data_IF_117080294887
#
_entry.id   IF_117080294887
#
_cell.length_a   1.000
_cell.length_b   1.000
_cell.length_c   1.000
_cell.angle_alpha   90.00
_cell.angle_beta   90.00
_cell.angle_gamma   90.00
#
_symmetry.space_group_name_H-M   'P 1'
#
loop_
_entity.id
_entity.type
_entity.pdbx_description
1 polymer ?
#
# COMPACT_ATOMS: atom_id res chain seq x y z
N UNK A 1 1.51 -22.05 -0.90
CA UNK A 1 1.25 -21.14 -2.26
C UNK A 1 1.81 -19.40 -1.55
N UNK A 2 2.03 -18.41 -2.47
CA UNK A 2 2.51 -17.49 -1.85
C UNK A 2 1.77 -16.31 -3.15
N UNK A 3 0.87 -15.37 -2.14
CA UNK A 3 0.58 -14.20 -3.19
C UNK A 3 1.31 -13.29 -2.72
N UNK A 4 1.67 -12.44 -3.74
CA UNK A 4 1.94 -11.22 -3.86
C UNK A 4 1.71 -9.96 -4.33
N UNK A 5 1.13 -9.06 -3.26
CA UNK A 5 -0.30 -7.81 -4.01
C UNK A 5 1.18 -6.79 -3.71
N UNK A 6 0.40 -5.92 -4.58
CA UNK A 6 1.61 -4.20 -4.79
C UNK A 6 0.47 -3.63 -5.52
N UNK A 7 0.67 -2.38 -5.03
CA UNK A 7 0.25 -0.78 -6.08
C UNK A 7 1.57 0.25 -5.33
N UNK A 8 0.62 1.14 -6.45
CA UNK A 8 1.59 2.20 -6.81
C UNK A 8 0.52 3.45 -5.66
N UNK A 9 0.77 3.69 -4.22
CA UNK A 9 0.19 5.07 -3.94
C UNK A 9 0.50 5.99 -4.48
N UNK A 10 -0.51 7.45 -5.18
CA UNK A 10 -0.29 8.46 -6.18
C UNK A 10 -1.18 8.83 -4.49
N UNK A 11 0.00 10.35 -4.32
CA UNK A 11 -0.25 11.30 -3.24
C UNK A 11 0.42 12.83 -3.21
N UNK A 12 -0.57 13.95 -2.92
CA UNK A 12 0.00 15.24 -3.75
C UNK A 12 -0.10 15.59 -1.89
N UNK A 13 1.19 16.85 -2.08
CA UNK A 13 1.45 17.73 -1.53
C UNK A 13 1.39 19.24 -1.51
N UNK A 14 0.51 19.88 -0.90
CA UNK A 14 0.14 21.17 -1.26
C UNK A 14 1.09 22.19 -0.58
N UNK A 15 2.19 21.52 0.18
CA UNK A 15 2.65 22.32 1.54
C UNK A 15 3.91 23.16 1.25
N UNK A 16 4.77 22.83 -0.04
CA UNK A 16 6.16 22.89 -0.65
C UNK A 16 6.87 23.47 0.92
N UNK A 17 7.08 22.65 1.43
CA UNK A 17 7.90 22.89 3.03
C UNK A 17 7.61 23.52 3.92
N UNK A 18 6.06 23.17 4.06
CA UNK A 18 5.11 23.42 5.02
C UNK A 18 4.80 22.14 5.90
N UNK A 19 5.42 22.05 6.80
CA UNK A 19 5.63 20.59 7.75
C UNK A 19 3.41 20.39 8.00
N UNK A 20 2.56 21.62 8.40
CA UNK A 20 1.49 21.66 9.17
C UNK A 20 0.45 21.00 7.91
N UNK A 21 1.06 20.88 7.01
CA UNK A 21 0.45 20.57 5.31
C UNK A 21 0.47 19.05 5.53
N UNK A 22 1.07 18.40 6.17
CA UNK A 22 1.35 17.08 6.13
C UNK A 22 0.23 16.15 6.93
N UNK A 23 -0.01 15.16 6.19
CA UNK A 23 -1.07 14.26 6.57
C UNK A 23 -0.37 12.85 6.58
N UNK A 24 -1.83 11.32 6.74
CA UNK A 24 -0.78 10.39 6.50
C UNK A 24 -2.08 9.32 6.31
N UNK A 25 -2.31 8.29 5.19
CA UNK A 25 -2.64 7.51 4.72
C UNK A 25 -2.74 6.43 5.47
N UNK A 26 -3.39 5.10 6.17
CA UNK A 26 -3.28 3.49 5.97
C UNK A 26 -3.58 2.72 5.24
N UNK A 27 -2.64 2.56 4.49
CA UNK A 27 -3.08 1.59 3.51
C UNK A 27 -2.83 -0.15 4.12
N UNK A 28 -4.13 -0.38 3.58
CA UNK A 28 -4.40 -1.96 4.22
C UNK A 28 -4.30 -3.24 3.00
N UNK A 29 -3.47 -3.98 3.25
CA UNK A 29 -3.48 -5.19 2.28
C UNK A 29 -4.04 -6.47 3.03
N UNK A 30 -5.32 -7.21 2.42
CA UNK A 30 -5.94 -8.01 2.49
C UNK A 30 -5.16 -9.55 0.99
N UNK A 31 -5.13 -10.63 2.08
CA UNK A 31 -4.70 -11.89 1.15
C UNK A 31 -5.73 -12.73 1.72
N UNK A 32 -6.99 -13.59 1.33
CA UNK A 32 -7.15 -14.98 2.38
C UNK A 32 -7.45 -14.64 3.44
N UNK A 33 -7.64 -13.31 4.50
CA UNK A 33 -8.19 -12.96 5.36
C UNK A 33 -7.18 -12.64 5.86
N UNK A 34 -5.43 -12.85 5.95
CA UNK A 34 -4.22 -12.33 6.40
C UNK A 34 -4.18 -10.90 5.87
N UNK A 35 -4.39 -9.94 7.21
CA UNK A 35 -4.45 -8.63 6.88
C UNK A 35 -3.09 -8.04 7.60
N UNK A 36 -2.74 -6.83 6.78
CA UNK A 36 -1.16 -5.98 7.09
C UNK A 36 -1.64 -4.41 6.93
N UNK A 37 -1.84 -3.93 7.75
CA UNK A 37 -2.29 -2.12 7.91
C UNK A 37 -0.71 -1.50 7.75
N UNK A 38 -0.19 -0.43 6.84
CA UNK A 38 0.86 0.49 7.28
C UNK A 38 0.73 1.55 6.99
N UNK A 39 0.71 2.61 8.21
CA UNK A 39 0.77 4.20 8.25
C UNK A 39 1.56 4.58 7.24
N UNK A 40 1.54 5.23 6.20
CA UNK A 40 2.02 6.49 5.40
C UNK A 40 1.82 7.86 5.90
N UNK A 41 3.09 8.30 5.63
CA UNK A 41 3.31 9.82 6.15
C UNK A 41 3.59 10.92 4.82
N UNK A 42 3.03 11.75 4.18
CA UNK A 42 3.17 12.29 2.98
C UNK A 42 3.55 13.45 3.68
N UNK A 43 5.07 13.88 4.03
CA UNK A 43 5.47 14.96 4.68
C UNK A 43 5.67 16.24 3.75
N UNK A 44 4.92 16.88 3.95
CA UNK A 44 5.14 18.35 3.46
C UNK A 44 6.55 19.25 3.60
N UNK A 45 6.97 18.96 4.46
CA UNK A 45 8.38 20.01 5.16
C UNK A 45 9.47 19.81 4.34
N UNK A 46 10.00 18.72 3.70
CA UNK A 46 10.78 18.52 2.91
C UNK A 46 10.69 18.79 1.34
N UNK A 47 9.57 19.13 0.62
CA UNK A 47 9.07 18.57 -0.82
C UNK A 47 8.26 19.28 -1.02
N UNK A 48 8.50 19.93 -2.59
CA UNK A 48 7.83 21.15 -3.28
C UNK A 48 6.26 20.57 -3.29
N UNK A 49 5.52 21.50 -3.61
CA UNK A 49 4.33 20.89 -3.93
C UNK A 49 3.99 20.03 -4.85
N UNK A 50 3.27 19.29 -5.50
CA UNK A 50 3.25 18.48 -6.45
C UNK A 50 2.64 16.93 -6.18
N UNK A 51 2.07 15.92 -7.19
CA UNK A 51 2.14 14.40 -6.89
C UNK A 51 3.52 13.69 -7.35
N UNK A 52 3.26 12.62 -6.17
CA UNK A 52 4.24 12.11 -5.44
C UNK A 52 3.83 10.13 -5.65
N UNK A 53 4.82 9.71 -5.75
CA UNK A 53 4.27 8.10 -5.65
C UNK A 53 5.06 7.67 -4.53
N UNK A 54 4.66 6.10 -4.47
CA UNK A 54 5.82 5.31 -3.19
C UNK A 54 4.75 4.05 -3.67
N UNK A 55 5.74 3.16 -4.10
CA UNK A 55 5.17 1.41 -4.06
C UNK A 55 5.31 1.14 -3.01
N UNK A 56 4.06 0.13 -2.50
CA UNK A 56 3.79 -0.62 -1.18
C UNK A 56 3.63 -2.11 -1.81
N UNK A 57 4.14 -2.96 -1.01
CA UNK A 57 4.67 -4.77 -1.24
C UNK A 57 3.99 -5.39 -0.14
N UNK A 58 3.19 -6.45 -0.14
CA UNK A 58 2.55 -7.05 1.26
C UNK A 58 2.65 -9.15 0.44
N UNK A 59 2.78 -9.92 1.06
CA UNK A 59 3.42 -11.09 1.16
C UNK A 59 2.48 -11.90 2.02
N UNK A 60 1.84 -12.89 1.31
CA UNK A 60 1.24 -14.04 2.25
C UNK A 60 1.37 -15.22 1.85
N UNK A 61 1.40 -15.98 2.80
CA UNK A 61 1.98 -17.70 2.70
C UNK A 61 0.27 -18.04 2.50
N UNK A 62 0.00 -18.71 1.69
CA UNK A 62 -1.71 -19.91 2.10
C UNK A 62 -1.26 -21.10 1.81
N UNK A 63 -2.16 -21.60 2.12
CA UNK A 63 -2.32 -23.59 2.20
C UNK A 63 -2.48 -23.52 0.87
N UNK A 64 -2.40 -24.77 0.22
CA UNK A 64 -1.41 -25.26 -0.68
C UNK A 64 -3.40 -25.87 -1.13
N UNK A 65 -4.31 -25.45 -1.11
CA UNK A 65 -5.84 -25.79 -1.32
C UNK A 65 -6.33 -25.44 -2.14
N UNK A 66 -5.87 -24.71 -3.30
CA UNK A 66 -6.28 -24.58 -4.69
C UNK A 66 -7.80 -23.63 -5.32
N UNK A 67 -7.98 -22.83 -3.70
CA UNK A 67 -9.12 -22.17 -3.51
C UNK A 67 -9.24 -20.88 -4.44
N UNK A 68 -10.43 -20.12 -5.11
CA UNK A 68 -10.07 -18.88 -5.23
C UNK A 68 -10.04 -17.63 -4.01
N UNK A 69 -8.72 -16.92 -4.09
CA UNK A 69 -8.13 -16.29 -3.08
C UNK A 69 -8.60 -15.03 -3.18
N UNK A 70 -9.51 -14.43 -2.24
CA UNK A 70 -9.92 -12.88 -1.96
C UNK A 70 -8.86 -11.59 -1.68
N UNK A 71 -8.29 -11.17 -2.55
CA UNK A 71 -7.84 -9.96 -1.81
C UNK A 71 -8.43 -8.56 -2.09
N UNK A 72 -8.02 -7.35 -0.89
CA UNK A 72 -7.96 -6.07 -1.35
C UNK A 72 -6.79 -5.21 -1.28
N UNK A 73 -7.18 -4.19 -1.63
CA UNK A 73 -5.87 -3.02 -0.89
C UNK A 73 -7.29 -1.92 -0.63
N UNK A 74 -6.71 -1.20 0.14
CA UNK A 74 -7.64 0.17 0.64
C UNK A 74 -7.14 1.30 1.42
N UNK A 75 -6.95 2.06 0.90
CA UNK A 75 -6.47 3.26 2.12
C UNK A 75 -7.66 4.04 2.18
N UNK A 76 -7.36 4.21 3.10
CA UNK A 76 -8.42 5.25 3.99
C UNK A 76 -7.04 6.90 4.57
N UNK A 77 -7.56 7.63 4.48
CA UNK A 77 -7.03 9.07 4.46
C UNK A 77 -7.40 8.93 6.42
N UNK A 78 -6.26 9.64 7.37
CA UNK A 78 -6.81 10.28 8.42
C UNK A 78 -6.91 11.62 8.56
N UNK A 79 -7.10 11.79 9.67
CA UNK A 79 -7.55 13.08 10.02
C UNK A 79 -6.30 14.43 9.45
N UNK A 80 -6.72 15.50 9.19
CA UNK A 80 -5.66 16.50 8.51
C UNK A 80 -6.39 17.99 8.88
N UNK A 81 -5.36 18.66 8.70
CA UNK A 81 -5.62 20.36 8.69
C UNK A 81 -5.53 20.75 7.21
N UNK A 82 -5.93 19.97 6.33
CA UNK A 82 -6.36 20.66 4.71
C UNK A 82 -6.91 19.62 4.57
N UNK A 83 -7.18 19.77 3.16
CA UNK A 83 -7.88 18.86 1.89
C UNK A 83 -6.53 18.42 1.34
N UNK A 84 -6.80 16.65 0.73
CA UNK A 84 -5.43 15.99 0.11
C UNK A 84 -6.23 15.27 -0.87
N UNK A 85 -5.71 14.70 -1.72
CA UNK A 85 -6.12 13.23 -2.38
C UNK A 85 -4.70 12.37 -2.58
N UNK A 86 -5.34 11.39 -2.44
CA UNK A 86 -4.39 10.07 -2.58
C UNK A 86 -5.32 9.58 -3.45
N UNK A 87 -4.74 9.04 -4.01
CA UNK A 87 -5.38 7.50 -4.74
C UNK A 87 -4.11 6.02 -4.90
N UNK A 88 -4.81 4.68 -4.75
CA UNK A 88 -3.98 4.10 -5.50
C UNK A 88 -4.29 3.48 -6.80
N UNK A 89 -2.92 3.29 -7.37
CA UNK A 89 -3.23 2.34 -8.85
C UNK A 89 -2.34 1.54 -9.10
N UNK A 90 -1.72 1.16 -10.05
CA UNK A 90 -1.23 -0.11 -10.34
C UNK A 90 -1.35 -1.50 -9.66
N UNK A 91 -2.74 -1.63 -9.31
CA UNK A 91 -2.61 -3.02 -8.38
C UNK A 91 -2.21 -3.98 -8.94
N UNK A 92 -1.58 -4.64 -8.63
CA UNK A 92 -0.74 -6.16 -9.02
C UNK A 92 -1.09 -7.37 -8.07
N UNK A 93 -1.68 -8.46 -8.78
CA UNK A 93 -1.79 -9.64 -7.45
C UNK A 93 -0.69 -10.23 -8.10
N UNK A 94 0.09 -11.23 -7.70
CA UNK A 94 0.96 -12.37 -8.22
C UNK A 94 1.15 -13.68 -7.57
N UNK A 95 0.79 -14.25 -7.83
CA UNK A 95 0.54 -16.16 -7.12
C UNK A 95 1.62 -17.05 -7.25
N UNK A 96 2.42 -17.61 -6.20
CA UNK A 96 3.66 -18.28 -6.99
C UNK A 96 3.14 -19.87 -6.20
N UNK A 97 2.56 -20.61 -7.16
CA UNK A 97 2.41 -21.96 -6.60
C UNK A 97 3.57 -22.80 -6.23
N UNK A 98 4.98 -22.75 -5.71
CA UNK A 98 5.56 -23.89 -4.91
C UNK A 98 6.76 -22.71 -3.66
N UNK A 99 6.19 -22.88 -2.49
CA UNK A 99 7.41 -22.25 -1.81
C UNK A 99 8.33 -23.66 -2.07
N UNK A 100 9.52 -23.40 -2.86
CA UNK A 100 10.29 -24.20 -3.74
C UNK A 100 11.47 -23.96 -1.95
N UNK A 101 11.38 -24.65 -1.57
CA UNK A 101 12.33 -24.59 0.30
C UNK A 101 13.84 -26.17 -0.58
N UNK A 102 13.97 -25.86 -1.95
CA UNK A 102 14.73 -26.49 -2.39
C UNK A 102 16.04 -25.86 -2.90
N UNK A 103 16.34 -25.58 -1.89
CA UNK A 103 18.41 -25.14 -1.71
C UNK A 103 18.62 -26.53 -0.34
N UNK A 104 18.84 -27.60 -0.59
CA UNK A 104 19.94 -28.76 0.45
C UNK A 104 20.64 -28.39 0.25
#
# INVERSE_FOLDING_TARGET
>A
MTIVLSCTLVYQLTGAGNVQQSYSVDITFNIGGQEVTRRFFANAGGFQSGDFTQEFRFAADLLADNNNVSFFIKARGNDASIDYSCSIQNITATAFRTNSNSFS
#
